data_IF_170035852570
#
_entry.id   IF_170035852570
#
_cell.length_a   1.000
_cell.length_b   1.000
_cell.length_c   1.000
_cell.angle_alpha   90.00
_cell.angle_beta   90.00
_cell.angle_gamma   90.00
#
_symmetry.space_group_name_H-M   'P 1'
#
loop_
_entity.id
_entity.type
_entity.pdbx_description
1 polymer ?
#
# COMPACT_ATOMS: atom_id res chain seq x y z
N UNK A 1 29.52 -66.97 22.89
CA UNK A 1 29.98 -65.58 22.39
C UNK A 1 28.81 -64.98 21.57
N UNK A 2 28.04 -64.16 21.70
CA UNK A 2 26.80 -63.41 21.55
C UNK A 2 27.23 -61.73 21.04
N UNK A 3 27.33 -61.71 19.57
CA UNK A 3 27.43 -60.00 18.96
C UNK A 3 26.24 -59.43 19.00
N UNK A 4 26.22 -58.36 20.10
CA UNK A 4 24.76 -57.51 19.94
C UNK A 4 24.90 -56.62 18.68
N UNK A 5 23.26 -56.39 17.83
CA UNK A 5 22.87 -56.14 17.24
C UNK A 5 22.55 -54.66 17.74
N UNK A 6 23.59 -53.71 16.37
CA UNK A 6 23.54 -52.22 16.86
C UNK A 6 22.28 -51.38 15.87
N UNK A 7 21.11 -51.38 16.33
CA UNK A 7 19.78 -50.40 15.80
C UNK A 7 20.75 -49.32 15.74
N UNK A 8 21.18 -48.27 14.72
CA UNK A 8 20.81 -46.66 14.20
C UNK A 8 19.71 -46.42 13.88
N UNK A 9 19.28 -45.75 14.78
CA UNK A 9 18.43 -44.55 14.50
C UNK A 9 18.52 -44.09 13.75
N UNK A 10 18.05 -43.86 12.23
CA UNK A 10 17.96 -42.58 11.61
C UNK A 10 16.68 -41.83 11.94
N UNK A 11 17.16 -40.56 12.33
CA UNK A 11 16.25 -39.53 12.87
C UNK A 11 16.23 -38.93 11.40
N UNK A 12 15.04 -39.08 10.44
CA UNK A 12 14.23 -38.05 9.27
C UNK A 12 14.51 -36.87 10.20
N UNK A 13 15.54 -36.12 9.98
CA UNK A 13 14.82 -34.78 9.89
C UNK A 13 13.84 -33.89 8.79
N UNK A 14 12.54 -33.84 9.66
CA UNK A 14 11.52 -33.44 8.71
C UNK A 14 11.72 -31.82 9.00
N UNK A 15 12.50 -31.33 7.69
CA UNK A 15 12.80 -29.63 7.87
C UNK A 15 11.03 -29.46 7.05
N UNK A 16 10.32 -28.19 7.55
CA UNK A 16 8.97 -28.13 7.24
C UNK A 16 9.67 -27.30 5.84
N UNK A 17 9.23 -27.91 4.67
CA UNK A 17 9.42 -26.57 3.24
C UNK A 17 7.93 -25.60 3.42
N UNK A 18 8.65 -24.69 4.20
CA UNK A 18 8.26 -23.28 3.97
C UNK A 18 7.15 -23.24 2.61
N UNK A 19 6.25 -23.68 2.17
CA UNK A 19 5.63 -23.37 0.44
C UNK A 19 5.57 -21.63 0.85
N UNK A 20 6.12 -20.95 -0.10
CA UNK A 20 5.71 -19.35 -0.13
C UNK A 20 4.76 -19.50 -0.85
N UNK A 21 3.82 -18.94 -0.02
CA UNK A 21 2.54 -18.56 -0.28
C UNK A 21 2.51 -18.03 -1.43
N UNK A 22 1.57 -18.04 -2.28
CA UNK A 22 1.60 -18.04 -3.71
C UNK A 22 0.56 -16.65 -3.45
N UNK A 23 0.97 -15.32 -4.20
CA UNK A 23 -0.04 -14.44 -4.29
C UNK A 23 -1.14 -14.44 -5.25
N UNK A 24 -2.27 -14.57 -4.39
CA UNK A 24 -3.63 -14.85 -5.36
C UNK A 24 -4.79 -13.85 -5.74
N UNK A 25 -5.39 -13.60 -6.86
CA UNK A 25 -6.06 -12.58 -6.81
C UNK A 25 -7.19 -12.05 -6.31
N UNK A 26 -7.56 -11.04 -5.77
CA UNK A 26 -8.77 -10.90 -4.68
C UNK A 26 -10.00 -11.17 -4.62
N UNK A 27 -10.09 -11.95 -5.96
CA UNK A 27 -11.78 -11.90 -6.49
C UNK A 27 -11.79 -13.41 -7.57
N UNK A 28 -13.12 -14.00 -7.72
CA UNK A 28 -12.87 -14.89 -8.57
C UNK A 28 -13.13 -15.01 -10.37
N UNK A 29 -12.68 -13.71 -10.32
CA UNK A 29 -12.71 -13.33 -11.36
C UNK A 29 -11.31 -13.92 -12.43
N UNK A 30 -11.18 -14.66 -13.13
CA UNK A 30 -10.06 -15.61 -13.69
C UNK A 30 -9.50 -14.80 -14.99
N UNK A 31 -10.00 -13.88 -15.05
CA UNK A 31 -9.97 -12.87 -16.49
C UNK A 31 -8.49 -12.18 -16.62
N UNK A 32 -7.96 -12.20 -15.53
CA UNK A 32 -6.14 -11.58 -15.21
C UNK A 32 -5.28 -12.45 -14.96
N UNK A 33 -5.46 -13.96 -14.50
CA UNK A 33 -4.61 -14.89 -14.49
C UNK A 33 -4.43 -15.63 -16.41
N UNK A 34 -5.81 -15.34 -17.35
CA UNK A 34 -6.15 -15.72 -18.24
C UNK A 34 -5.68 -14.68 -19.09
N UNK A 35 -4.80 -13.90 -18.71
CA UNK A 35 -4.36 -12.38 -19.78
C UNK A 35 -5.36 -11.97 -20.61
N UNK A 36 -6.47 -11.81 -20.06
CA UNK A 36 -7.64 -11.15 -20.58
C UNK A 36 -7.05 -9.81 -20.45
N UNK A 37 -7.36 -8.86 -21.40
CA UNK A 37 -7.56 -7.33 -21.58
C UNK A 37 -8.05 -7.08 -20.26
N UNK A 38 -7.77 -5.40 -19.43
CA UNK A 38 -8.46 -4.73 -18.74
C UNK A 38 -9.63 -4.21 -18.17
N UNK A 39 -10.23 -4.67 -19.44
CA UNK A 39 -12.01 -4.24 -19.90
C UNK A 39 -12.75 -5.48 -19.11
N UNK A 40 -11.98 -6.73 -18.85
CA UNK A 40 -12.54 -7.63 -18.29
C UNK A 40 -12.35 -8.04 -17.36
N UNK A 41 -12.03 -7.17 -16.13
CA UNK A 41 -11.56 -7.27 -14.85
C UNK A 41 -11.89 -6.03 -14.17
N UNK A 42 -11.70 -5.08 -15.07
CA UNK A 42 -11.49 -3.55 -13.96
C UNK A 42 -13.22 -2.60 -14.05
N UNK A 43 -13.39 -1.90 -13.54
CA UNK A 43 -14.64 -1.23 -12.79
C UNK A 43 -14.08 0.18 -13.65
N UNK A 44 -14.93 0.26 -14.66
CA UNK A 44 -14.98 1.72 -15.27
C UNK A 44 -15.46 3.04 -14.29
N UNK A 45 -15.54 3.61 -13.68
CA UNK A 45 -16.04 5.00 -13.47
C UNK A 45 -17.45 5.58 -14.26
N UNK A 46 -18.14 6.52 -13.42
CA UNK A 46 -19.20 7.64 -13.90
C UNK A 46 -18.52 7.82 -15.89
N UNK A 47 -16.80 7.98 -16.10
CA UNK A 47 -16.88 8.44 -17.20
C UNK A 47 -16.92 7.66 -18.44
N UNK A 48 -17.13 6.02 -18.01
CA UNK A 48 -17.12 5.03 -18.52
C UNK A 48 -15.55 4.21 -19.32
N UNK A 49 -15.24 5.14 -18.93
CA UNK A 49 -13.16 4.73 -19.60
C UNK A 49 -13.00 3.60 -18.55
N UNK A 50 -12.35 2.39 -18.84
CA UNK A 50 -11.77 1.87 -17.64
C UNK A 50 -10.28 1.37 -17.61
N UNK A 51 -10.02 3.05 -18.14
CA UNK A 51 -8.38 3.12 -17.35
C UNK A 51 -8.65 4.04 -16.21
N UNK A 52 -9.98 4.67 -15.78
CA UNK A 52 -10.62 5.30 -15.17
C UNK A 52 -10.53 4.55 -13.49
N UNK A 53 -10.99 2.99 -13.66
CA UNK A 53 -10.12 1.98 -12.45
C UNK A 53 -8.94 1.39 -12.01
N UNK A 54 -8.11 2.15 -12.71
CA UNK A 54 -6.39 1.53 -12.72
C UNK A 54 -6.04 2.71 -11.40
N UNK A 55 -4.91 2.11 -11.33
CA UNK A 55 -4.26 3.09 -10.20
C UNK A 55 -4.01 4.48 -10.83
N UNK A 56 -3.57 5.77 -10.33
CA UNK A 56 -2.44 6.66 -10.72
C UNK A 56 -3.35 7.79 -10.73
N UNK A 57 -2.80 8.83 -11.86
CA UNK A 57 -3.89 10.13 -12.39
C UNK A 57 -4.86 10.05 -13.19
N UNK A 58 -6.09 9.01 -12.98
CA UNK A 58 -6.87 8.25 -13.49
C UNK A 58 -8.39 8.86 -14.18
N UNK A 59 -8.58 9.35 -12.82
CA UNK A 59 -9.77 9.70 -12.27
C UNK A 59 -9.77 12.07 -12.95
N UNK A 60 -11.07 11.84 -13.55
CA UNK A 60 -12.22 13.29 -13.61
C UNK A 60 -10.80 13.57 -15.12
N UNK A 61 -10.68 13.07 -15.96
CA UNK A 61 -9.96 13.14 -16.72
C UNK A 61 -8.12 13.60 -16.55
N UNK A 62 -8.08 12.65 -15.48
CA UNK A 62 -6.50 12.53 -15.23
C UNK A 62 -6.29 13.95 -14.15
N UNK A 63 -6.97 14.27 -13.37
CA UNK A 63 -6.68 15.83 -12.20
C UNK A 63 -7.40 14.98 -11.10
N UNK A 64 -7.58 13.68 -10.78
CA UNK A 64 -7.87 12.93 -9.52
C UNK A 64 -7.06 11.88 -9.76
N UNK A 65 -6.09 11.41 -8.33
CA UNK A 65 -5.24 10.49 -8.00
C UNK A 65 -6.29 9.65 -7.92
N UNK A 66 -5.76 8.36 -7.91
CA UNK A 66 -6.63 6.65 -7.52
C UNK A 66 -5.79 5.82 -6.75
N UNK A 67 -6.25 5.26 -5.41
CA UNK A 67 -4.95 4.72 -4.52
C UNK A 67 -4.80 3.45 -5.15
N UNK A 68 -6.19 2.90 -5.76
CA UNK A 68 -5.91 1.61 -6.31
C UNK A 68 -6.10 0.98 -7.54
N UNK A 69 -7.03 -0.21 -7.22
CA UNK A 69 -7.28 -0.80 -8.39
C UNK A 69 -8.89 -1.34 -8.07
N UNK A 70 -9.81 -0.90 -9.32
CA UNK A 70 -11.20 -0.68 -9.44
C UNK A 70 -11.37 -2.80 -10.22
N UNK A 71 -11.76 -3.61 -9.19
CA UNK A 71 -12.06 -4.78 -9.87
C UNK A 71 -14.21 -5.15 -9.62
N UNK A 72 -14.45 -5.02 -10.57
CA UNK A 72 -15.91 -5.88 -11.18
C UNK A 72 -16.64 -7.09 -10.57
N UNK A 73 -17.32 -6.87 -10.06
CA UNK A 73 -18.27 -8.54 -10.13
C UNK A 73 -18.61 -9.43 -11.06
N UNK A 74 -18.27 -10.69 -11.08
CA UNK A 74 -18.72 -11.59 -12.55
C UNK A 74 -19.89 -12.32 -12.08
N UNK A 75 -20.20 -12.17 -11.02
CA UNK A 75 -21.75 -12.57 -10.29
C UNK A 75 -22.32 -11.72 -9.51
N UNK A 76 -23.82 -11.58 -10.18
CA UNK A 76 -25.04 -11.04 -9.15
C UNK A 76 -26.14 -11.73 -8.51
N UNK A 77 -26.74 -11.30 -7.62
CA UNK A 77 -28.09 -11.76 -7.22
C UNK A 77 -29.22 -11.54 -7.80
N UNK A 78 -30.47 -11.90 -7.74
CA UNK A 78 -31.54 -11.21 -8.30
C UNK A 78 -31.89 -10.22 -8.48
N UNK A 79 -31.51 -9.20 -7.53
CA UNK A 79 -31.81 -7.59 -7.46
C UNK A 79 -30.47 -7.14 -8.17
N UNK A 80 -29.60 -7.84 -8.70
CA UNK A 80 -28.59 -7.07 -9.77
C UNK A 80 -27.17 -6.33 -8.92
N UNK A 81 -27.49 -6.73 -7.05
CA UNK A 81 -26.41 -6.75 -6.02
C UNK A 81 -25.02 -7.36 -6.77
N UNK A 82 -23.92 -7.42 -6.12
CA UNK A 82 -22.40 -7.83 -6.30
C UNK A 82 -22.45 -8.93 -5.53
N UNK A 83 -22.15 -10.29 -5.69
CA UNK A 83 -22.88 -11.52 -5.10
C UNK A 83 -20.81 -12.44 -5.16
N UNK A 84 -20.13 -11.77 -5.66
CA UNK A 84 -18.80 -12.45 -5.67
C UNK A 84 -18.30 -12.09 -4.19
N UNK A 85 -17.55 -13.05 -3.89
CA UNK A 85 -16.84 -13.43 -2.48
C UNK A 85 -15.17 -12.23 -2.92
N UNK A 86 -14.91 -11.94 -1.72
CA UNK A 86 -13.60 -11.09 -1.91
C UNK A 86 -12.40 -12.00 -0.94
N UNK A 87 -11.26 -11.89 -1.07
CA UNK A 87 -10.31 -13.16 -0.75
C UNK A 87 -8.70 -12.59 -0.33
N UNK A 88 -8.47 -12.93 1.07
CA UNK A 88 -7.50 -12.13 1.18
C UNK A 88 -6.48 -12.71 0.11
N UNK A 89 -5.20 -11.88 -0.13
CA UNK A 89 -4.68 -12.50 -1.37
C UNK A 89 -3.24 -12.94 -0.82
N UNK A 90 -2.97 -12.88 -0.05
CA UNK A 90 -1.56 -13.45 1.19
C UNK A 90 -2.21 -13.96 2.70
N UNK A 91 -1.25 -14.44 2.85
CA UNK A 91 -1.09 -14.83 4.61
C UNK A 91 -1.05 -13.40 5.73
N UNK A 92 -1.91 -13.14 6.66
CA UNK A 92 -1.69 -11.97 7.31
C UNK A 92 -2.60 -11.75 8.94
N UNK A 93 -2.20 -10.68 9.09
CA UNK A 93 -3.36 -10.31 10.16
C UNK A 93 -4.11 -9.34 9.65
N UNK A 94 -5.37 -9.60 10.31
CA UNK A 94 -6.30 -8.32 10.05
C UNK A 94 -6.37 -7.44 11.23
N UNK A 95 -5.93 -5.87 10.75
CA UNK A 95 -5.44 -4.73 11.70
C UNK A 95 -6.89 -4.08 11.93
N UNK A 96 -7.41 -3.67 10.47
CA UNK A 96 -8.22 -2.59 10.79
C UNK A 96 -9.64 -3.42 10.02
N UNK A 97 -10.64 -2.90 10.80
CA UNK A 97 -12.08 -3.64 9.96
C UNK A 97 -13.13 -2.42 10.33
N UNK A 98 -14.00 -2.12 9.21
CA UNK A 98 -14.76 -1.05 9.02
C UNK A 98 -16.22 -1.20 8.69
N UNK A 99 -17.24 -1.62 9.24
CA UNK A 99 -18.61 -2.26 9.33
C UNK A 99 -19.54 -1.36 9.00
N UNK A 100 -19.28 -0.09 9.17
CA UNK A 100 -20.28 1.17 8.82
C UNK A 100 -19.88 1.49 7.80
N UNK A 101 -20.95 1.59 6.48
CA UNK A 101 -20.66 2.09 5.36
C UNK A 101 -20.20 3.65 5.23
N UNK A 102 -21.09 4.68 6.31
CA UNK A 102 -21.20 5.88 6.18
C UNK A 102 -19.72 6.51 6.67
N UNK A 103 -18.98 5.82 6.83
CA UNK A 103 -17.71 6.60 7.94
C UNK A 103 -16.74 6.84 6.84
N UNK A 104 -16.76 6.57 5.81
CA UNK A 104 -15.30 6.69 4.85
C UNK A 104 -16.09 6.81 2.86
N UNK A 105 -14.98 7.01 2.46
CA UNK A 105 -15.24 6.82 1.23
C UNK A 105 -15.10 5.65 0.88
N UNK A 106 -14.41 4.89 1.75
CA UNK A 106 -14.12 3.31 1.79
C UNK A 106 -15.67 2.61 1.80
N UNK A 107 -16.54 2.68 2.42
CA UNK A 107 -17.11 2.08 3.04
C UNK A 107 -17.18 1.16 4.25
N UNK A 108 -17.81 -0.27 3.95
CA UNK A 108 -17.00 -1.12 4.82
C UNK A 108 -15.90 -1.70 4.00
N UNK A 109 -14.83 -1.67 5.01
CA UNK A 109 -13.34 -2.28 4.87
C UNK A 109 -12.97 -2.65 5.37
N UNK A 110 -11.91 -3.45 5.07
CA UNK A 110 -10.95 -4.51 5.65
C UNK A 110 -9.12 -4.15 5.87
N UNK A 111 -8.36 -4.09 6.05
CA UNK A 111 -7.16 -3.83 6.14
C UNK A 111 -6.38 -5.38 6.62
N UNK A 112 -5.44 -5.44 6.01
CA UNK A 112 -4.70 -6.92 6.47
C UNK A 112 -3.08 -7.00 6.05
N UNK A 113 -2.42 -6.55 7.12
CA UNK A 113 -0.93 -6.75 7.52
C UNK A 113 -0.26 -7.83 7.09
N UNK A 114 0.41 -7.76 5.97
CA UNK A 114 0.95 -8.69 6.02
C UNK A 114 2.80 -8.79 6.37
N UNK A 115 3.20 -9.35 7.51
CA UNK A 115 3.87 -8.91 8.34
C UNK A 115 5.16 -10.14 8.48
N UNK A 116 4.57 -11.00 7.16
CA UNK A 116 6.16 -12.31 7.15
C UNK A 116 6.52 -11.98 5.69
N UNK A 117 6.16 -10.75 5.06
CA UNK A 117 6.73 -10.89 3.70
C UNK A 117 7.99 -9.34 4.29
N UNK A 118 8.78 -9.08 3.17
CA UNK A 118 10.06 -7.84 3.22
C UNK A 118 9.67 -7.15 2.14
N UNK A 119 9.77 -5.89 1.79
CA UNK A 119 9.39 -4.98 3.25
C UNK A 119 7.68 -5.77 3.28
N UNK A 120 7.48 -5.54 4.74
CA UNK A 120 6.10 -5.77 5.27
C UNK A 120 5.45 -4.89 4.51
N UNK A 121 3.84 -4.91 4.47
CA UNK A 121 2.88 -4.52 3.78
C UNK A 121 1.46 -4.68 3.89
N UNK A 122 0.79 -3.89 3.38
CA UNK A 122 -0.86 -4.04 4.14
C UNK A 122 -1.51 -4.34 2.54
N UNK A 123 -2.83 -5.08 2.54
CA UNK A 123 -3.60 -4.92 1.86
C UNK A 123 -4.50 -4.24 2.25
N UNK A 124 -5.66 -3.68 1.45
CA UNK A 124 -7.23 -2.83 1.73
C UNK A 124 -8.16 -3.58 0.86
N UNK A 125 -8.91 -3.54 1.34
CA UNK A 125 -10.40 -3.76 0.70
C UNK A 125 -11.67 -3.80 0.76
N UNK A 126 -12.12 -2.75 -0.14
CA UNK A 126 -13.10 -1.38 0.24
C UNK A 126 -14.29 -2.00 -0.68
N UNK A 127 -15.42 -1.20 -0.04
CA UNK A 127 -16.75 -1.25 -1.00
C UNK A 127 -17.80 -2.11 -0.41
N UNK A 128 -17.52 -3.25 0.56
CA UNK A 128 -17.83 -4.44 0.56
C UNK A 128 -19.57 -4.07 1.20
N UNK A 129 -19.87 -5.54 0.38
CA UNK A 129 -21.51 -5.56 1.52
C UNK A 129 -21.68 -5.66 2.72
N UNK A 130 -20.64 -6.82 2.75
CA UNK A 130 -20.56 -7.51 4.32
C UNK A 130 -19.46 -7.81 4.08
N UNK A 131 -19.09 -8.49 5.81
CA UNK A 131 -17.75 -8.27 6.15
C UNK A 131 -18.14 -10.04 6.64
N UNK A 132 -17.14 -10.75 6.84
CA UNK A 132 -17.10 -12.23 7.16
C UNK A 132 -17.22 -12.15 8.65
N UNK A 133 -18.07 -12.63 9.18
CA UNK A 133 -18.33 -12.73 11.25
C UNK A 133 -16.53 -13.11 11.53
N UNK A 134 -15.99 -14.11 11.20
CA UNK A 134 -14.61 -14.24 11.29
C UNK A 134 -13.60 -13.24 11.60
N UNK A 135 -13.96 -12.16 10.63
CA UNK A 135 -12.79 -11.04 10.10
C UNK A 135 -13.25 -9.67 10.79
N UNK A 136 -12.16 -10.31 12.39
CA UNK A 136 -12.08 -9.24 13.40
C UNK A 136 -10.20 -8.86 13.45
N UNK A 137 -10.95 -7.76 14.46
CA UNK A 137 -9.04 -7.14 14.17
C UNK A 137 -8.30 -7.68 15.23
N UNK A 138 -7.20 -8.55 14.51
CA UNK A 138 -6.51 -9.42 15.27
C UNK A 138 -6.55 -10.87 14.88
N UNK A 139 -7.92 -11.12 14.06
CA UNK A 139 -7.92 -12.20 13.39
C UNK A 139 -6.29 -12.45 12.30
N UNK A 140 -5.99 -14.14 11.97
CA UNK A 140 -4.79 -14.27 11.24
C UNK A 140 -5.70 -14.78 10.37
N UNK A 141 -5.56 -14.53 8.95
CA UNK A 141 -6.05 -15.09 7.47
C UNK A 141 -5.15 -15.78 6.95
N UNK A 142 -5.51 -17.22 6.13
CA UNK A 142 -4.88 -17.64 5.06
C UNK A 142 -5.06 -16.85 3.76
N UNK A 143 -3.87 -17.01 2.91
CA UNK A 143 -4.60 -16.73 1.63
C UNK A 143 -5.72 -17.69 0.58
N UNK A 144 -6.48 -17.06 0.25
CA UNK A 144 -8.01 -17.50 -0.40
C UNK A 144 -9.07 -17.39 1.00
N UNK A 145 -8.69 -17.18 2.13
CA UNK A 145 -9.80 -16.71 3.09
C UNK A 145 -10.93 -16.20 2.50
N UNK A 146 -11.95 -15.75 2.64
CA UNK A 146 -13.24 -15.20 2.07
C UNK A 146 -13.14 -13.68 3.45
N UNK A 147 -13.29 -12.91 2.97
CA UNK A 147 -12.94 -11.74 3.94
C UNK A 147 -14.62 -11.02 4.12
N UNK A 148 -15.35 -11.26 2.65
CA UNK A 148 -16.46 -10.48 2.57
C UNK A 148 -17.03 -10.73 1.15
N UNK A 149 -18.44 -10.40 0.78
CA UNK A 149 -19.00 -9.94 -0.01
C UNK A 149 -18.92 -8.94 -1.10
N UNK A 150 -18.48 -8.52 -2.13
CA UNK A 150 -17.83 -7.82 -3.20
C UNK A 150 -19.34 -6.58 -3.04
N UNK A 151 -19.45 -5.11 -2.94
CA UNK A 151 -20.76 -4.62 -2.85
C UNK A 151 -20.48 -2.68 -3.69
N UNK A 152 -21.25 -2.08 -3.08
CA UNK A 152 -20.88 -1.26 -3.08
C UNK A 152 -21.06 0.47 -1.93
N UNK A 153 -20.74 -0.15 -0.61
CA UNK A 153 -20.59 0.84 0.32
C UNK A 153 -19.60 1.88 0.24
N UNK A 154 -20.25 2.69 0.36
CA UNK A 154 -19.61 4.44 0.77
C UNK A 154 -19.97 5.33 1.46
N UNK A 155 -19.46 6.49 2.08
CA UNK A 155 -20.54 7.69 2.38
C UNK A 155 -21.11 8.40 1.10
N UNK A 156 -21.03 8.03 0.51
CA UNK A 156 -21.74 8.49 -1.17
C UNK A 156 -22.49 7.25 -1.58
N UNK A 157 -23.17 7.41 -2.75
CA UNK A 157 -23.83 6.77 -3.75
C UNK A 157 -22.80 5.80 -4.27
N UNK A 158 -22.61 4.80 -4.67
CA UNK A 158 -22.06 3.91 -5.73
C UNK A 158 -23.45 3.07 -6.51
N UNK A 159 -23.45 3.45 -7.42
CA UNK A 159 -24.90 2.84 -8.44
C UNK A 159 -24.56 1.57 -8.37
N UNK A 160 -25.77 0.59 -8.32
CA UNK A 160 -25.35 -0.57 -8.14
C UNK A 160 -24.52 -1.53 -9.75
N UNK A 161 -24.94 -1.14 -10.80
CA UNK A 161 -23.91 -1.24 -12.03
C UNK A 161 -22.40 -1.07 -11.93
N UNK A 162 -22.25 -0.28 -11.26
CA UNK A 162 -20.99 -0.29 -10.65
C UNK A 162 -20.57 -0.65 -9.26
N UNK A 163 -21.02 -1.73 -8.75
CA UNK A 163 -20.73 -2.14 -7.66
C UNK A 163 -18.74 -3.41 -7.92
N UNK A 164 -17.95 -2.87 -7.23
CA UNK A 164 -16.64 -3.32 -7.09
C UNK A 164 -15.81 -3.50 -5.72
N UNK A 165 -15.10 -4.20 -5.97
CA UNK A 165 -13.90 -4.13 -4.70
C UNK A 165 -12.99 -3.38 -5.06
N UNK A 166 -12.55 -2.35 -4.60
CA UNK A 166 -11.45 -1.11 -4.53
C UNK A 166 -9.93 -2.05 -3.51
N UNK A 167 -9.34 -2.59 -4.57
CA UNK A 167 -8.40 -3.35 -3.35
C UNK A 167 -7.03 -2.05 -3.58
N UNK A 168 -6.00 -1.81 -2.76
CA UNK A 168 -4.98 -1.47 -2.75
C UNK A 168 -3.85 -2.33 -1.96
N UNK A 169 -2.43 -2.02 -2.34
CA UNK A 169 -1.28 -2.57 -1.39
C UNK A 169 -0.70 -1.38 -1.51
N UNK A 170 0.02 -1.34 -0.05
CA UNK A 170 0.69 -0.01 0.13
C UNK A 170 1.39 -0.06 1.73
N UNK A 171 1.78 1.17 2.26
CA UNK A 171 2.36 1.51 3.53
C UNK A 171 1.82 2.71 4.29
N UNK A 172 1.80 2.15 5.51
CA UNK A 172 1.27 3.21 6.70
C UNK A 172 2.61 4.23 6.49
N UNK A 173 1.92 5.83 6.75
CA UNK A 173 3.18 6.55 7.21
C UNK A 173 3.14 6.70 8.34
N UNK A 174 2.74 6.79 9.74
CA UNK A 174 3.25 7.06 10.64
C UNK A 174 1.89 6.40 11.96
N UNK A 175 2.51 5.71 12.73
CA UNK A 175 2.05 5.35 13.94
C UNK A 175 1.03 6.63 14.80
N UNK A 176 1.73 7.65 15.06
CA UNK A 176 1.35 8.97 15.23
C UNK A 176 0.18 9.68 14.45
N UNK A 177 -0.99 9.11 14.02
CA UNK A 177 -1.65 9.85 12.86
C UNK A 177 -2.54 10.38 13.44
N UNK A 178 -3.49 10.35 14.77
CA UNK A 178 -4.40 11.39 15.21
C UNK A 178 -3.83 12.54 15.37
N UNK A 179 -2.43 12.71 16.51
CA UNK A 179 -2.13 13.77 16.14
C UNK A 179 -2.43 15.02 15.25
N UNK A 180 -1.55 14.08 14.10
CA UNK A 180 -1.91 14.93 12.65
C UNK A 180 -3.22 15.60 12.74
N UNK A 181 -4.04 14.38 12.69
CA UNK A 181 -4.93 14.14 12.27
C UNK A 181 -5.80 15.61 12.49
N UNK A 182 -5.72 16.08 13.94
CA UNK A 182 -6.36 16.38 14.93
C UNK A 182 -5.98 17.91 14.75
N UNK A 183 -4.48 17.74 14.33
CA UNK A 183 -3.86 19.50 14.27
C UNK A 183 -4.68 20.29 12.74
N UNK A 184 -4.98 19.37 11.71
CA UNK A 184 -6.07 19.65 10.25
C UNK A 184 -7.02 20.46 10.61
N UNK A 185 -7.68 20.01 12.19
CA UNK A 185 -8.77 20.63 12.64
C UNK A 185 -10.33 20.51 11.45
N UNK A 186 -10.36 18.90 10.83
CA UNK A 186 -11.38 18.51 10.24
C UNK A 186 -12.66 18.94 11.30
N UNK A 187 -13.60 18.68 10.68
CA UNK A 187 -15.09 18.50 10.59
C UNK A 187 -15.29 17.30 11.28
N UNK A 188 -15.03 16.35 10.79
CA UNK A 188 -15.08 14.64 11.57
C UNK A 188 -14.15 14.27 12.19
N UNK A 189 -14.13 13.21 13.12
CA UNK A 189 -13.27 12.57 13.97
C UNK A 189 -12.69 11.54 13.34
N UNK A 190 -11.29 11.53 13.37
CA UNK A 190 -11.25 10.03 12.84
C UNK A 190 -11.44 8.59 13.29
N UNK A 191 -12.11 8.33 12.73
CA UNK A 191 -13.17 6.96 12.67
C UNK A 191 -12.00 5.16 12.48
N UNK A 192 -11.43 5.62 12.08
CA UNK A 192 -9.85 4.55 11.14
C UNK A 192 -9.22 4.27 11.67
N UNK A 193 -8.26 5.22 13.32
CA UNK A 193 -7.23 5.36 13.27
C UNK A 193 -6.51 5.61 12.47
N UNK A 194 -4.91 4.80 12.88
CA UNK A 194 -3.49 4.94 11.95
C UNK A 194 -4.07 4.21 10.40
N UNK A 195 -5.25 3.42 10.17
CA UNK A 195 -6.04 2.74 8.83
C UNK A 195 -6.61 3.58 8.18
N UNK A 196 -6.28 4.82 8.49
CA UNK A 196 -7.17 6.15 8.47
C UNK A 196 -6.42 6.27 6.24
N UNK A 197 -7.00 6.63 5.28
CA UNK A 197 -6.76 6.34 3.76
C UNK A 197 -5.40 7.70 3.87
N UNK A 198 -5.78 8.76 4.34
CA UNK A 198 -4.86 9.72 4.49
C UNK A 198 -3.40 9.49 5.49
N UNK A 199 -3.50 8.49 5.91
CA UNK A 199 -2.42 7.79 6.43
C UNK A 199 -1.26 6.41 5.81
N UNK A 200 -2.40 6.42 4.51
CA UNK A 200 -1.83 5.34 3.71
C UNK A 200 -1.00 6.15 2.11
N UNK A 201 -0.22 5.35 1.57
CA UNK A 201 0.27 5.58 0.41
C UNK A 201 0.76 4.24 -0.28
N UNK A 202 0.21 3.77 -1.84
CA UNK A 202 -0.14 2.58 -2.17
C UNK A 202 0.86 2.71 -3.50
N UNK A 203 1.43 1.03 -3.57
CA UNK A 203 1.81 1.20 -5.04
C UNK A 203 0.90 0.77 -6.07
N UNK A 204 0.60 0.79 -7.34
CA UNK A 204 -0.38 -0.22 -8.40
C UNK A 204 -0.31 -1.23 -8.05
N UNK A 205 -1.27 -1.64 -7.78
CA UNK A 205 -1.33 -2.91 -7.56
C UNK A 205 -1.43 -4.08 -8.97
N UNK A 206 -2.07 -3.20 -9.92
CA UNK A 206 -1.80 -4.36 -11.40
C UNK A 206 -0.67 -4.30 -12.13
N UNK A 207 0.30 -2.91 -11.96
CA UNK A 207 1.98 -3.61 -12.29
C UNK A 207 2.78 -4.15 -11.47
N UNK A 208 2.20 -4.51 -10.23
CA UNK A 208 2.90 -5.32 -9.23
C UNK A 208 2.10 -6.58 -9.26
N UNK A 209 1.66 -7.15 -9.82
CA UNK A 209 0.43 -8.98 -9.98
C UNK A 209 1.32 -9.16 -11.62
N UNK A 210 1.26 -8.08 -12.64
CA UNK A 210 1.59 -8.07 -14.22
C UNK A 210 3.28 -8.88 -13.81
N UNK A 211 4.21 -8.21 -12.83
CA UNK A 211 5.41 -8.20 -12.61
C UNK A 211 5.64 -9.57 -12.07
N UNK A 212 4.84 -10.21 -11.08
CA UNK A 212 4.90 -11.29 -10.36
C UNK A 212 4.50 -12.42 -11.74
N UNK A 213 3.52 -12.10 -12.17
CA UNK A 213 2.96 -13.29 -13.55
C UNK A 213 4.16 -13.48 -14.14
N UNK A 214 4.85 -12.32 -14.94
CA UNK A 214 5.96 -12.63 -15.93
C UNK A 214 6.88 -13.08 -15.35
N UNK A 215 7.04 -13.38 -13.72
CA UNK A 215 8.44 -13.83 -12.88
C UNK A 215 9.80 -12.51 -13.32
N UNK A 216 9.17 -11.32 -13.48
CA UNK A 216 10.22 -10.41 -13.25
C UNK A 216 10.60 -9.77 -12.15
N UNK A 217 9.40 -10.02 -10.80
CA UNK A 217 9.85 -9.78 -9.68
C UNK A 217 9.03 -11.01 -8.55
N UNK A 218 9.44 -11.42 -7.51
CA UNK A 218 9.16 -12.48 -6.82
C UNK A 218 8.58 -12.15 -5.63
N UNK A 219 8.41 -10.54 -5.03
CA UNK A 219 8.03 -9.92 -4.20
C UNK A 219 7.55 -8.46 -4.13
N UNK A 220 7.16 -7.85 -3.23
CA UNK A 220 7.08 -6.30 -3.15
C UNK A 220 8.49 -5.53 -3.18
N UNK A 221 9.32 -5.99 -2.21
CA UNK A 221 10.95 -5.29 -2.25
C UNK A 221 11.34 -5.08 -3.85
N UNK A 222 11.04 -6.08 -4.30
CA UNK A 222 11.64 -6.20 -5.57
C UNK A 222 11.13 -5.37 -6.73
N UNK A 223 9.88 -5.54 -7.03
CA UNK A 223 8.93 -4.68 -7.22
C UNK A 223 9.27 -3.30 -6.99
N UNK A 224 9.34 -2.63 -5.74
CA UNK A 224 9.95 -1.38 -5.33
C UNK A 224 10.89 -0.83 -5.97
N UNK A 225 11.85 -2.03 -5.78
CA UNK A 225 13.76 -1.50 -6.07
C UNK A 225 13.29 -1.26 -7.67
N UNK A 226 12.38 -1.92 -8.57
CA UNK A 226 12.59 -1.37 -10.05
C UNK A 226 11.70 0.09 -10.42
N UNK A 227 10.83 0.42 -9.71
CA UNK A 227 10.07 1.55 -9.29
C UNK A 227 11.01 2.77 -9.63
N UNK A 228 10.99 3.41 -11.00
CA UNK A 228 12.18 4.66 -10.79
C UNK A 228 11.83 5.77 -9.56
N UNK A 229 13.07 6.35 -9.69
CA UNK A 229 12.77 7.49 -8.75
C UNK A 229 13.06 8.69 -8.75
N UNK A 230 11.81 9.33 -8.43
CA UNK A 230 11.17 10.66 -9.32
C UNK A 230 11.85 12.30 -8.59
N UNK A 231 12.11 11.80 -7.19
CA UNK A 231 12.83 12.87 -6.76
C UNK A 231 13.99 11.58 -5.07
N UNK A 232 14.51 12.74 -5.15
CA UNK A 232 15.17 12.66 -3.25
C UNK A 232 15.39 14.09 -2.30
N UNK A 233 14.06 13.85 -1.62
CA UNK A 233 14.41 14.97 -0.79
C UNK A 233 15.22 14.14 0.57
N UNK A 234 16.09 15.34 0.83
CA UNK A 234 16.39 15.02 2.71
C UNK A 234 16.06 16.01 3.40
N UNK A 235 15.17 15.68 4.49
CA UNK A 235 14.77 16.01 5.50
C UNK A 235 15.98 15.75 7.16
N UNK A 236 16.08 17.17 7.47
CA UNK A 236 17.11 17.00 8.29
C UNK A 236 16.17 16.91 9.82
N UNK A 237 16.22 15.48 10.36
CA UNK A 237 16.18 15.16 11.87
C UNK A 237 16.35 13.95 12.41
N UNK A 238 16.99 14.26 13.58
CA UNK A 238 17.81 13.08 14.40
C UNK A 238 16.91 11.53 14.88
N UNK A 239 15.52 12.01 14.66
CA UNK A 239 14.72 10.77 14.98
C UNK A 239 14.78 9.93 13.74
N UNK A 240 14.12 8.57 14.60
CA UNK A 240 13.94 7.58 13.56
C UNK A 240 12.58 7.76 13.35
N UNK A 241 12.47 8.03 12.17
CA UNK A 241 10.62 7.75 11.45
C UNK A 241 9.59 6.07 12.02
N UNK A 242 8.23 6.64 12.47
CA UNK A 242 7.59 5.12 12.58
C UNK A 242 8.04 4.29 11.40
N UNK A 243 8.01 4.77 10.10
CA UNK A 243 7.99 3.99 8.87
C UNK A 243 9.36 3.60 8.83
N UNK A 244 10.07 3.94 8.87
CA UNK A 244 11.78 3.20 9.13
C UNK A 244 11.42 2.51 9.86
N UNK A 245 10.67 1.81 11.34
CA UNK A 245 10.69 1.17 12.18
C UNK A 245 10.02 0.06 11.68
N UNK A 246 9.14 0.49 11.20
CA UNK A 246 7.51 -0.51 10.59
C UNK A 246 8.13 -1.12 9.49
N UNK A 247 9.38 -0.16 8.42
CA UNK A 247 9.71 -1.13 7.05
C UNK A 247 11.48 -1.14 7.05
N UNK A 248 12.00 -1.55 8.07
CA UNK A 248 13.76 -1.75 7.89
C UNK A 248 14.33 -1.84 6.89
N UNK A 249 13.69 -3.03 6.04
CA UNK A 249 14.21 -3.29 4.88
C UNK A 249 14.01 -2.32 3.77
N UNK A 250 13.75 -1.00 3.56
CA UNK A 250 14.06 0.12 2.96
C UNK A 250 14.86 1.18 2.95
N UNK A 251 15.28 0.48 4.18
CA UNK A 251 16.97 1.56 4.67
C UNK A 251 18.31 0.77 4.31
N UNK A 252 19.08 1.57 3.32
CA UNK A 252 20.09 1.21 2.38
C UNK A 252 21.09 0.93 3.17
N UNK A 253 21.53 1.35 4.57
CA UNK A 253 22.45 1.27 5.53
C UNK A 253 22.18 1.16 7.02
N UNK A 254 22.42 0.32 7.51
CA UNK A 254 22.53 0.42 9.07
C UNK A 254 23.04 1.46 9.64
N UNK A 255 22.28 1.92 10.51
CA UNK A 255 22.59 3.30 11.92
C UNK A 255 22.61 3.10 13.41
N UNK A 256 22.76 1.50 13.73
CA UNK A 256 22.66 1.26 14.75
C UNK A 256 24.15 1.80 15.44
N UNK A 257 24.12 2.29 16.31
CA UNK A 257 25.16 3.06 16.79
C UNK A 257 25.91 4.40 16.67
N UNK A 258 25.24 4.94 15.18
CA UNK A 258 25.54 5.86 14.67
C UNK A 258 24.59 7.47 14.68
N UNK A 259 25.17 8.30 14.90
CA UNK A 259 24.29 9.67 15.43
C UNK A 259 23.44 9.92 13.80
N UNK A 260 22.36 9.77 13.40
CA UNK A 260 21.90 10.10 12.60
C UNK A 260 21.34 11.91 12.52
N UNK A 261 21.69 12.31 11.50
CA UNK A 261 21.14 13.79 11.97
C UNK A 261 20.14 14.58 10.33
N UNK A 262 20.19 13.13 9.80
CA UNK A 262 19.16 13.54 8.31
C UNK A 262 18.89 11.97 7.60
N UNK A 263 17.30 12.11 6.88
CA UNK A 263 17.17 11.31 5.87
C UNK A 263 17.22 11.50 4.37
N UNK A 264 17.76 10.87 3.80
CA UNK A 264 17.96 11.41 2.12
C UNK A 264 16.80 10.28 1.71
N UNK A 265 15.42 10.48 1.75
CA UNK A 265 14.34 9.83 1.64
C UNK A 265 14.04 10.16 -0.41
N UNK A 266 13.90 8.85 -1.48
CA UNK A 266 13.84 8.51 -2.59
C UNK A 266 12.18 8.14 -2.70
N UNK A 267 11.72 9.40 -3.40
CA UNK A 267 9.94 9.10 -3.70
C UNK A 267 10.11 8.56 -5.08
N UNK A 268 8.77 7.81 -5.27
CA UNK A 268 8.23 7.20 -6.77
C UNK A 268 7.78 8.84 -7.17
N UNK A 269 7.41 8.64 -8.15
CA UNK A 269 6.43 9.76 -8.94
C UNK A 269 5.20 9.73 -8.26
N UNK A 270 4.32 8.57 -7.90
CA UNK A 270 3.14 8.98 -6.91
C UNK A 270 3.55 9.54 -5.61
N UNK A 271 4.69 9.58 -4.89
CA UNK A 271 5.12 9.64 -3.94
C UNK A 271 5.25 8.69 -2.80
N UNK A 272 5.76 7.50 -3.24
CA UNK A 272 5.85 6.12 -2.45
C UNK A 272 7.11 6.40 -2.17
N UNK A 273 7.57 6.41 -0.54
CA UNK A 273 8.81 6.58 -0.36
C UNK A 273 10.02 5.57 0.17
N UNK A 274 10.14 4.70 -1.21
CA UNK A 274 10.68 3.49 -1.67
C UNK A 274 12.12 2.97 -0.95
N UNK A 275 13.17 4.31 -0.55
CA UNK A 275 14.19 4.14 -0.21
C UNK A 275 14.76 4.66 0.97
N UNK A 276 15.48 4.90 1.90
CA UNK A 276 16.13 5.52 2.92
C UNK A 276 17.11 5.56 3.09
N UNK A 277 17.76 6.29 2.98
CA UNK A 277 19.50 6.75 3.34
C UNK A 277 19.23 7.27 4.27
N UNK A 278 20.02 7.13 5.79
CA UNK A 278 20.54 7.90 7.06
C UNK A 278 21.48 8.71 6.59
N UNK A 279 21.72 9.62 7.00
CA UNK A 279 23.20 10.77 6.56
C UNK A 279 23.82 11.21 8.25
N UNK A 280 24.60 10.55 8.57
CA UNK A 280 25.35 10.80 9.76
C UNK A 280 25.62 12.01 10.09
N UNK A 281 26.50 12.54 11.63
CA UNK A 281 27.15 13.69 11.64
C UNK A 281 28.16 13.94 10.97
N UNK A 282 29.12 13.09 11.12
CA UNK A 282 30.57 12.73 10.17
C UNK A 282 30.29 12.89 8.56
N UNK A 283 28.99 13.20 8.30
CA UNK A 283 28.81 13.71 6.70
C UNK A 283 29.10 15.46 6.46
N UNK A 284 28.99 15.96 8.00
CA UNK A 284 29.26 17.49 7.94
C UNK A 284 28.21 18.35 7.36
N UNK A 285 26.68 17.94 7.00
CA UNK A 285 25.99 18.88 6.53
C UNK A 285 25.22 19.67 7.23
N UNK A 286 25.30 20.85 6.32
CA UNK A 286 24.71 21.75 7.05
C UNK A 286 22.77 22.02 6.75
N UNK A 287 22.35 22.40 8.01
CA UNK A 287 20.67 22.36 8.14
C UNK A 287 20.40 22.06 9.62
N UNK A 288 19.10 22.90 9.82
CA UNK A 288 18.50 22.27 11.14
C UNK A 288 17.15 21.44 10.98
N UNK A 289 16.85 20.70 12.45
CA UNK A 289 16.19 19.60 11.96
C UNK A 289 14.66 20.75 11.53
N UNK A 290 14.02 19.82 10.60
CA UNK A 290 12.85 20.55 10.28
C UNK A 290 12.97 21.35 8.86
N UNK A 291 14.50 21.00 8.45
CA UNK A 291 14.69 21.43 7.37
C UNK A 291 14.65 20.82 5.85
N UNK A 292 13.51 20.59 5.06
CA UNK A 292 13.82 20.25 4.02
C UNK A 292 14.53 20.43 2.70
N UNK A 293 14.88 19.63 1.74
CA UNK A 293 16.30 20.59 0.82
C UNK A 293 15.75 19.08 -0.40
N UNK A 294 15.44 19.30 -1.92
CA UNK A 294 15.55 18.57 -3.12
C UNK A 294 17.52 18.49 -2.77
N UNK A 295 17.67 16.86 -3.02
CA UNK A 295 18.82 16.93 -3.47
C UNK A 295 18.85 16.34 -5.13
N UNK A 296 18.01 15.98 -5.72
CA UNK A 296 17.92 15.43 -7.12
C UNK A 296 16.46 15.26 -7.34
N UNK A 297 16.13 15.11 -8.79
CA UNK A 297 14.81 14.79 -9.25
C UNK A 297 15.37 14.81 -10.97
N UNK A 298 14.05 13.97 -11.18
CA UNK A 298 14.12 13.56 -12.67
C UNK A 298 12.86 14.06 -13.09
N UNK A 299 13.31 15.26 -13.72
CA UNK A 299 12.13 16.16 -14.79
C UNK A 299 10.62 15.71 -15.53
N UNK A 300 11.02 14.31 -16.26
CA UNK A 300 10.44 13.98 -17.16
C UNK A 300 9.12 12.82 -16.47
N UNK A 301 9.83 12.27 -15.60
CA UNK A 301 9.04 11.88 -14.37
C UNK A 301 7.94 12.04 -14.01
N UNK A 302 8.50 13.79 -13.39
CA UNK A 302 7.31 14.53 -12.82
C UNK A 302 6.35 15.14 -13.76
N UNK A 303 6.91 15.97 -14.58
CA UNK A 303 6.21 16.26 -15.94
C UNK A 303 4.99 15.20 -16.44
N UNK A 304 5.33 13.95 -16.36
CA UNK A 304 4.28 13.15 -16.61
C UNK A 304 3.23 12.89 -16.01
N UNK A 305 2.78 13.92 -14.66
CA UNK A 305 1.90 13.35 -13.87
C UNK A 305 1.00 14.67 -14.00
N UNK A 306 -0.34 14.25 -14.43
CA UNK A 306 -1.28 15.30 -14.53
C UNK A 306 -1.96 15.55 -12.86
N UNK A 307 -1.70 15.19 -11.63
CA UNK A 307 -2.07 15.03 -10.05
C UNK A 307 -1.04 14.70 -9.69
N UNK A 308 -1.55 14.55 -8.13
CA UNK A 308 -0.49 13.82 -7.31
C UNK A 308 1.11 14.08 -7.44
N UNK A 309 1.21 15.40 -7.79
CA UNK A 309 3.25 15.61 -7.92
C UNK A 309 3.67 16.27 -6.96
N UNK A 310 4.79 14.86 -6.43
CA UNK A 310 6.02 15.46 -5.60
C UNK A 310 6.67 17.05 -5.48
N UNK A 311 7.01 17.26 -6.71
CA UNK A 311 7.63 18.49 -6.70
C UNK A 311 6.67 19.31 -8.50
N UNK A 312 6.86 20.78 -7.83
CA UNK A 312 6.21 21.53 -8.41
C UNK A 312 7.61 22.14 -9.68
N UNK A 313 7.44 21.63 -10.85
CA UNK A 313 8.95 22.10 -11.64
C UNK A 313 8.07 23.77 -12.28
N UNK A 314 7.01 24.38 -12.01
CA UNK A 314 7.16 25.63 -13.06
C UNK A 314 7.53 26.70 -11.66
N UNK A 315 8.66 27.24 -13.02
CA UNK A 315 9.20 28.69 -12.02
C UNK A 315 10.62 28.68 -12.25
N UNK A 316 11.68 28.99 -11.75
CA UNK A 316 13.08 29.06 -11.90
C UNK A 316 13.64 27.96 -11.35
N UNK A 317 13.08 27.49 -10.23
CA UNK A 317 13.77 26.30 -9.44
C UNK A 317 12.43 25.40 -8.91
N UNK A 318 12.35 24.14 -8.99
CA UNK A 318 11.56 22.66 -8.20
C UNK A 318 11.70 23.13 -6.60
N UNK A 319 10.08 23.25 -6.42
CA UNK A 319 9.68 23.47 -5.30
C UNK A 319 8.84 22.21 -5.02
N UNK A 320 8.86 22.17 -3.51
CA UNK A 320 8.10 20.72 -2.74
C UNK A 320 6.50 21.08 -2.35
N UNK A 321 5.80 20.29 -2.90
CA UNK A 321 4.30 20.07 -3.47
C UNK A 321 3.73 20.59 -1.76
N UNK A 322 2.93 20.77 -1.08
CA UNK A 322 2.05 20.93 -0.24
C UNK A 322 1.55 19.68 0.25
N UNK A 323 1.27 18.61 -0.72
CA UNK A 323 0.82 17.64 -0.31
C UNK A 323 1.83 16.38 0.28
N UNK A 324 3.27 16.64 -0.62
CA UNK A 324 4.59 16.08 -0.48
C UNK A 324 4.95 16.81 1.52
N UNK A 325 5.12 18.21 1.60
CA UNK A 325 5.32 18.65 3.13
C UNK A 325 4.26 17.94 3.64
N UNK A 326 2.75 18.03 3.53
CA UNK A 326 1.91 17.34 4.69
C UNK A 326 2.58 15.74 4.57
N UNK A 327 2.90 15.10 3.22
CA UNK A 327 3.20 13.48 4.08
C UNK A 327 4.84 13.17 4.30
N UNK A 328 5.66 14.34 4.78
CA UNK A 328 6.87 14.68 5.50
C UNK A 328 6.77 14.60 6.95
N UNK A 329 5.53 16.09 6.75
CA UNK A 329 5.13 16.40 8.31
C UNK A 329 4.55 15.13 8.95
N UNK A 330 3.51 14.04 8.66
CA UNK A 330 3.32 13.01 9.31
C UNK A 330 4.61 11.66 9.00
N UNK A 331 5.15 11.87 8.84
CA UNK A 331 6.62 10.76 8.40
C UNK A 331 7.72 10.80 9.76
N UNK A 332 7.74 12.30 10.06
CA UNK A 332 8.47 13.26 11.21
C UNK A 332 7.71 13.35 12.44
N UNK A 333 5.83 13.85 12.71
CA UNK A 333 6.07 14.15 13.27
C UNK A 333 5.85 15.95 13.23
N UNK A 334 6.62 16.31 12.49
CA UNK A 334 6.83 18.07 12.11
C UNK A 334 5.39 18.58 12.19
N UNK A 335 5.26 19.57 13.35
CA UNK A 335 4.42 20.96 13.26
C UNK A 335 4.13 21.78 11.75
#
# INVERSE_FOLDING_TARGET
MKIPSLFRLLSVLCVPFLANASLIWPTPNPAFQNGKPIEAYVQATVSGRVESGLFGCVRNGGSRFHEGLDLYPIKRDDRGEAADPVYAVLPGRVVHVSRTSGYSSYGRYVVIEHDQETPAYHTLYAHLASLADTIVRGARVETGTVLGIMGRSASYTIPRSRAHVHFEIGFRLTDDFEKWYMDQKFDTKNRHGIWNGMNLVSVDPLAFYQNIRSGQVSNLGEHLGRLPVATRIRVFSNQVPDFVRNYPALVTESFAGRTVVAWDIAFTQYGVPREWKPRFAEDKLKGQTGDVKIIAYHPSLLESQSCHRVLNLSGSSPKITSATIATIKKLFGFN
#
